data_IF_846415564680
#
_entry.id   IF_846415564680
#
_cell.length_a   1.000
_cell.length_b   1.000
_cell.length_c   1.000
_cell.angle_alpha   90.00
_cell.angle_beta   90.00
_cell.angle_gamma   90.00
#
_symmetry.space_group_name_H-M   'P 1'
#
loop_
_entity.id
_entity.type
_entity.pdbx_description
1 polymer ?
#
# COMPACT_ATOMS: atom_id res chain seq x y z
N UNK A 1 6.04 3.60 23.85
CA UNK A 1 6.92 3.85 22.46
C UNK A 1 6.02 3.13 21.76
N UNK A 2 4.82 2.90 20.46
CA UNK A 2 4.64 2.19 19.78
C UNK A 2 3.80 2.43 18.63
N UNK A 3 4.54 3.72 18.35
CA UNK A 3 4.22 4.41 16.68
C UNK A 3 4.56 3.68 15.47
N UNK A 4 6.22 3.31 15.77
CA UNK A 4 6.47 2.30 14.52
C UNK A 4 5.74 1.34 13.98
N UNK A 5 5.30 0.56 14.61
CA UNK A 5 4.77 -0.47 14.68
C UNK A 5 3.40 -0.21 13.87
N UNK A 6 2.62 0.35 14.03
CA UNK A 6 1.35 0.67 13.12
C UNK A 6 1.26 1.53 11.68
N UNK A 7 2.55 2.40 11.60
CA UNK A 7 2.87 2.70 10.23
C UNK A 7 3.03 1.63 9.55
N UNK A 8 4.05 0.34 9.78
CA UNK A 8 4.39 -0.48 8.78
C UNK A 8 3.25 -1.17 8.95
N UNK A 9 2.48 -1.67 9.53
CA UNK A 9 0.90 -2.47 9.36
C UNK A 9 0.00 -1.72 8.46
N UNK A 10 0.07 -0.48 8.84
CA UNK A 10 -0.97 0.08 7.63
C UNK A 10 -0.17 0.33 5.99
N UNK A 11 1.33 0.23 5.89
CA UNK A 11 1.16 0.17 4.68
C UNK A 11 1.23 -1.30 3.91
N UNK A 12 1.44 -2.03 4.94
CA UNK A 12 1.49 -4.24 4.57
C UNK A 12 -0.41 -3.94 4.53
N UNK A 13 -1.31 -3.62 5.04
CA UNK A 13 -2.68 -3.53 4.75
C UNK A 13 -2.94 -2.80 3.84
N UNK A 14 -2.27 -2.03 3.25
CA UNK A 14 -2.60 -0.57 2.31
C UNK A 14 -2.50 -1.35 0.84
N UNK A 15 -0.78 -2.12 0.43
CA UNK A 15 -0.77 -3.33 -0.36
C UNK A 15 -1.67 -4.41 -0.50
N UNK A 16 -1.72 -4.71 0.46
CA UNK A 16 -2.95 -6.05 0.36
C UNK A 16 -4.46 -5.47 -0.09
N UNK A 17 -4.25 -4.43 0.09
CA UNK A 17 -5.80 -3.91 -0.48
C UNK A 17 -5.64 -3.11 -1.97
N UNK A 18 -4.47 -2.55 -2.34
CA UNK A 18 -4.38 -1.82 -3.74
C UNK A 18 -4.20 -3.36 -4.64
N UNK A 19 -3.52 -4.35 -4.03
CA UNK A 19 -3.56 -6.06 -4.96
C UNK A 19 -4.73 -6.37 -4.89
N UNK A 20 -5.59 -6.03 -4.27
CA UNK A 20 -6.78 -7.01 -4.29
C UNK A 20 -8.10 -5.99 -4.73
N UNK A 21 -7.77 -4.97 -5.69
CA UNK A 21 -8.48 -4.00 -5.54
C UNK A 21 -9.59 -3.44 -4.92
N UNK A 22 -9.24 -3.46 -3.58
CA UNK A 22 -10.34 -3.35 -2.45
C UNK A 22 -10.19 -2.22 -2.11
N UNK A 23 -9.47 -1.16 -2.33
CA UNK A 23 -9.03 0.11 -1.35
C UNK A 23 -10.64 0.62 -1.09
N UNK A 24 -11.45 1.15 -2.33
CA UNK A 24 -12.76 1.84 -2.44
C UNK A 24 -11.85 3.18 -2.78
N UNK A 25 -12.77 3.84 -2.11
CA UNK A 25 -12.74 5.73 -2.38
C UNK A 25 -11.79 6.36 -0.96
N UNK A 26 -10.95 7.35 -1.79
CA UNK A 26 -10.09 8.01 -0.79
C UNK A 26 -10.97 7.79 1.22
N UNK A 27 -12.23 8.84 0.98
CA UNK A 27 -12.88 8.42 2.21
C UNK A 27 -13.39 7.41 2.83
N UNK A 28 -13.83 6.45 1.94
CA UNK A 28 -14.10 4.79 2.46
C UNK A 28 -12.84 4.35 2.92
N UNK A 29 -11.52 4.51 2.34
CA UNK A 29 -10.56 3.94 2.90
C UNK A 29 -9.50 4.71 4.01
N UNK A 30 -9.68 5.61 4.33
CA UNK A 30 -9.80 6.61 5.57
C UNK A 30 -10.53 6.33 7.09
N UNK A 31 -11.68 5.99 6.26
CA UNK A 31 -12.77 5.68 7.66
C UNK A 31 -12.31 3.87 8.15
N UNK A 32 -11.96 3.31 7.10
CA UNK A 32 -11.28 1.16 7.47
C UNK A 32 -10.43 2.17 8.07
N UNK A 33 -9.21 2.75 7.79
CA UNK A 33 -7.80 3.27 8.79
C UNK A 33 -7.86 3.47 10.06
N UNK A 34 -9.30 4.72 10.20
CA UNK A 34 -9.54 5.27 11.16
C UNK A 34 -8.85 6.61 11.29
N UNK A 35 -8.02 7.54 10.15
CA UNK A 35 -7.51 8.36 9.96
C UNK A 35 -7.82 9.29 8.81
N UNK A 36 -7.14 10.52 8.69
CA UNK A 36 -7.71 11.54 7.77
C UNK A 36 -7.33 11.10 6.59
N UNK A 37 -8.01 11.52 5.42
CA UNK A 37 -7.65 11.31 3.90
C UNK A 37 -6.51 11.49 3.83
N UNK A 38 -6.21 12.52 4.11
CA UNK A 38 -4.53 13.52 4.27
C UNK A 38 -3.77 12.67 4.53
N UNK A 39 -3.99 11.61 5.79
CA UNK A 39 -2.80 10.88 5.94
C UNK A 39 -2.70 9.24 5.04
N UNK A 40 -3.78 9.17 4.50
CA UNK A 40 -4.13 8.06 3.00
C UNK A 40 -3.43 8.55 2.15
N UNK A 41 -3.33 10.00 1.23
CA UNK A 41 -2.69 10.27 0.71
C UNK A 41 -1.01 10.56 0.73
N UNK A 42 -0.59 11.15 2.06
CA UNK A 42 0.87 10.74 2.40
C UNK A 42 1.01 8.94 2.25
N UNK A 43 0.77 8.08 2.59
CA UNK A 43 0.92 6.47 2.75
C UNK A 43 1.24 6.76 1.25
N UNK A 44 0.08 6.88 0.12
CA UNK A 44 0.23 6.65 -1.01
C UNK A 44 1.00 6.83 -1.81
N UNK A 45 1.28 8.32 -1.43
CA UNK A 45 2.78 8.96 -1.87
C UNK A 45 4.22 8.62 -1.78
N UNK A 46 4.28 8.25 -0.18
CA UNK A 46 5.34 7.25 0.14
C UNK A 46 5.35 5.66 -0.69
N UNK A 47 4.48 4.91 -0.64
CA UNK A 47 4.72 3.75 -1.65
C UNK A 47 4.88 4.00 -3.04
N UNK A 48 4.43 5.28 -3.66
CA UNK A 48 4.77 5.21 -4.62
C UNK A 48 5.93 6.34 -5.44
N UNK A 49 6.53 6.99 -4.34
CA UNK A 49 7.74 8.09 -4.31
C UNK A 49 9.03 6.84 -3.78
N UNK A 50 8.94 6.69 -2.83
CA UNK A 50 9.30 5.75 -1.91
C UNK A 50 10.45 4.39 -2.16
N UNK A 51 8.93 3.63 -2.23
CA UNK A 51 8.89 2.25 -2.64
C UNK A 51 8.89 2.03 -4.04
N UNK A 52 8.77 2.73 -4.77
CA UNK A 52 8.81 2.63 -6.53
C UNK A 52 7.16 1.99 -7.21
N UNK A 53 6.24 2.02 -6.33
CA UNK A 53 4.64 0.97 -6.33
C UNK A 53 4.19 1.48 -7.24
N UNK A 54 3.63 1.20 -8.48
CA UNK A 54 3.56 1.51 -9.74
C UNK A 54 1.65 1.95 -9.20
N UNK A 55 1.28 2.40 -8.64
CA UNK A 55 -0.16 2.88 -7.81
C UNK A 55 -0.63 3.73 -9.06
N UNK A 56 -1.65 3.28 -9.24
CA UNK A 56 -3.08 4.22 -10.08
C UNK A 56 -4.29 4.61 -9.33
N UNK A 57 -5.11 5.51 -9.82
CA UNK A 57 -6.44 5.49 -9.63
C UNK A 57 -7.39 4.99 -10.56
N UNK A 58 -7.85 3.92 -10.38
CA UNK A 58 -9.06 3.16 -11.31
C UNK A 58 -10.29 3.72 -10.84
N UNK A 59 -10.84 4.88 -12.03
CA UNK A 59 -12.87 4.82 -12.09
C UNK A 59 -13.41 4.65 -12.22
N UNK A 60 -13.24 3.32 -12.86
CA UNK A 60 -14.39 2.00 -13.04
C UNK A 60 -14.41 1.11 -11.55
N UNK A 61 -13.08 0.36 -11.09
CA UNK A 61 -13.43 0.05 -9.81
C UNK A 61 -13.66 1.01 -8.77
N UNK A 62 -13.85 2.35 -8.85
CA UNK A 62 -13.35 3.07 -7.60
C UNK A 62 -11.95 2.81 -6.52
N UNK A 63 -11.08 2.29 -7.13
CA UNK A 63 -10.23 1.45 -6.33
C UNK A 63 -8.49 1.91 -6.58
N UNK A 64 -7.64 1.97 -5.87
CA UNK A 64 -6.31 2.34 -6.23
C UNK A 64 -5.89 1.00 -6.65
N UNK A 65 -5.20 0.72 -7.68
CA UNK A 65 -4.48 -0.62 -7.85
C UNK A 65 -3.19 -0.78 -8.60
N UNK A 66 -2.49 -1.49 -8.76
CA UNK A 66 -1.16 -1.27 -9.22
C UNK A 66 -1.18 -1.64 -10.60
N UNK A 67 -0.90 -0.98 -12.05
CA UNK A 67 -0.63 -0.84 -12.74
C UNK A 67 -0.12 -1.75 -13.78
N UNK A 68 1.09 -2.97 -12.82
CA UNK A 68 2.01 -3.36 -13.03
C UNK A 68 1.69 -4.88 -11.86
N UNK A 69 1.79 -6.03 -12.18
CA UNK A 69 1.58 -6.80 -11.39
C UNK A 69 2.94 -7.06 -10.41
N UNK A 70 2.88 -7.28 -8.86
CA UNK A 70 3.34 -7.28 -7.97
C UNK A 70 3.22 -7.63 -6.73
N UNK A 71 4.07 -7.27 -5.31
CA UNK A 71 3.87 -7.46 -4.21
C UNK A 71 4.71 -6.49 -3.66
N UNK A 72 4.37 -5.61 -2.39
CA UNK A 72 5.77 -4.83 -1.47
C UNK A 72 6.30 -6.07 -0.40
N UNK A 73 7.49 -6.57 -0.46
CA UNK A 73 7.75 -7.52 0.53
C UNK A 73 8.33 -6.27 1.51
N UNK A 74 7.71 -6.47 2.35
CA UNK A 74 8.16 -5.58 3.88
C UNK A 74 8.81 -6.46 4.73
N UNK A 75 10.34 -7.12 4.79
CA UNK A 75 10.68 -7.67 5.69
C UNK A 75 12.26 -8.64 5.46
N UNK A 76 12.29 -9.87 6.44
CA UNK A 76 13.59 -10.19 6.40
C UNK A 76 13.48 -11.58 5.18
N UNK A 77 14.55 -11.25 4.26
CA UNK A 77 14.11 -12.59 3.23
C UNK A 77 15.45 -13.05 3.29
N UNK A 78 15.30 -14.69 3.67
CA UNK A 78 16.80 -15.12 3.32
C UNK A 78 16.98 -15.01 1.76
N UNK A 79 18.68 -14.54 1.92
CA UNK A 79 19.27 -14.55 0.53
C UNK A 79 19.74 -15.96 -0.12
N UNK A 80 18.63 -16.49 -0.88
CA UNK A 80 19.33 -17.71 -1.53
C UNK A 80 19.53 -17.50 -2.58
N UNK A 81 20.98 -17.72 -3.10
CA UNK A 81 22.05 -17.24 -4.06
C UNK A 81 21.19 -18.28 -5.62
N UNK A 82 20.94 -17.07 -5.60
CA UNK A 82 20.34 -17.70 -7.55
C UNK A 82 21.23 -18.41 -8.22
N UNK A 83 20.77 -20.06 -8.38
CA UNK A 83 21.31 -20.79 -9.27
C UNK A 83 21.31 -19.68 -10.71
N UNK A 84 22.65 -19.80 -11.22
CA UNK A 84 23.25 -19.72 -12.98
C UNK A 84 22.28 -20.39 -13.85
#
# INVERSE_FOLDING_TARGET
>A
MHQISLYFKRIIKLDELIRSEKTGTPSKLAKRFKISERSIFNYLKFMKDEMKSPIIWDDEKKSYVYSRKGVLNIGWVKNTPKKK
#
